data_IF_537115434626
#
_entry.id   IF_537115434626
#
_cell.length_a   1.000
_cell.length_b   1.000
_cell.length_c   1.000
_cell.angle_alpha   90.00
_cell.angle_beta   90.00
_cell.angle_gamma   90.00
#
_symmetry.space_group_name_H-M   'P 1'
#
loop_
_entity.id
_entity.type
_entity.pdbx_description
1 polymer ?
#
# COMPACT_ATOMS: atom_id res chain seq x y z
N UNK A 1 -0.90 -3.33 13.35
CA UNK A 1 0.21 -3.72 12.99
C UNK A 1 1.30 -2.87 13.08
N UNK A 2 2.06 -3.07 12.91
CA UNK A 2 2.99 -1.73 13.16
C UNK A 2 4.14 -1.76 12.32
N UNK A 3 4.31 -1.00 11.70
CA UNK A 3 5.58 -0.98 10.39
C UNK A 3 6.32 0.20 10.38
N UNK A 4 7.63 0.37 9.64
CA UNK A 4 8.14 1.76 9.55
C UNK A 4 8.86 1.87 7.98
N UNK A 5 8.00 3.14 7.35
CA UNK A 5 9.25 3.30 6.47
C UNK A 5 9.47 4.60 6.53
N UNK A 6 11.35 4.67 6.05
CA UNK A 6 11.60 6.11 6.24
C UNK A 6 12.02 6.49 7.69
N UNK A 7 11.88 6.00 8.65
CA UNK A 7 12.16 6.67 9.91
C UNK A 7 10.54 6.64 10.57
N UNK A 8 9.21 7.02 9.80
CA UNK A 8 8.21 7.14 10.03
C UNK A 8 7.55 6.06 10.39
N UNK A 9 7.11 6.12 11.49
CA UNK A 9 5.89 4.66 11.71
C UNK A 9 4.25 4.48 11.79
N UNK A 10 4.32 3.66 11.26
CA UNK A 10 2.53 3.96 10.56
C UNK A 10 2.27 2.29 11.34
N UNK A 11 0.43 2.63 11.36
CA UNK A 11 0.04 1.36 11.62
C UNK A 11 -1.00 0.76 10.78
N UNK A 12 -1.25 -0.28 10.98
CA UNK A 12 -2.89 -1.16 10.01
C UNK A 12 -3.97 -1.48 11.45
N UNK A 13 -4.54 -0.81 10.61
CA UNK A 13 -6.24 -1.33 11.54
C UNK A 13 -7.39 -1.41 10.77
N UNK A 14 -7.49 -2.74 11.08
CA UNK A 14 -9.02 -3.27 10.37
C UNK A 14 -10.08 -2.45 11.16
N UNK A 15 -11.13 -1.92 10.34
CA UNK A 15 -11.87 -1.75 11.15
C UNK A 15 -13.50 -1.32 10.65
N UNK A 16 -15.06 -1.95 10.87
CA UNK A 16 -15.99 -2.12 10.24
C UNK A 16 -16.07 -1.37 8.89
N UNK A 17 -16.59 -1.85 8.26
CA UNK A 17 -17.04 -1.62 6.81
C UNK A 17 -17.87 -0.73 6.72
N UNK A 18 -18.78 -0.72 7.85
CA UNK A 18 -19.35 0.93 7.71
C UNK A 18 -18.91 1.86 8.75
N UNK A 19 -17.51 1.57 9.16
CA UNK A 19 -16.97 3.00 10.02
C UNK A 19 -16.76 4.70 9.10
N UNK A 20 -16.78 5.39 9.38
CA UNK A 20 -16.49 6.80 8.96
C UNK A 20 -15.62 6.87 8.54
N UNK A 21 -14.26 6.09 9.05
CA UNK A 21 -12.56 5.90 8.47
C UNK A 21 -12.77 5.58 7.16
N UNK A 22 -13.58 5.03 6.78
CA UNK A 22 -14.03 4.05 5.49
C UNK A 22 -14.82 4.92 4.15
N UNK A 23 -15.36 5.79 5.22
CA UNK A 23 -16.09 6.68 4.05
C UNK A 23 -15.50 8.48 3.83
N UNK A 24 -15.06 8.59 2.26
CA UNK A 24 -14.33 9.09 1.79
C UNK A 24 -15.43 10.87 1.81
N UNK A 25 -14.84 11.73 1.85
CA UNK A 25 -15.53 13.03 2.06
C UNK A 25 -16.75 13.35 0.87
N UNK A 26 -16.92 12.60 -0.12
CA UNK A 26 -17.78 12.61 -0.88
C UNK A 26 -18.93 11.97 -0.66
N UNK A 27 -18.95 10.94 0.25
CA UNK A 27 -20.00 10.00 0.35
C UNK A 27 -19.50 8.69 0.05
N UNK A 28 -18.48 8.39 -1.12
CA UNK A 28 -18.08 7.16 -1.56
C UNK A 28 -17.62 6.39 -0.21
N UNK A 29 -17.86 4.95 -0.41
CA UNK A 29 -17.66 3.93 0.42
C UNK A 29 -16.30 3.67 -0.17
N UNK A 30 -14.94 3.22 0.26
CA UNK A 30 -13.76 2.26 0.49
C UNK A 30 -13.62 1.73 1.03
N UNK A 31 -12.54 0.45 0.64
CA UNK A 31 -12.32 -0.50 1.21
C UNK A 31 -11.40 -0.40 1.69
N UNK A 32 -10.38 0.36 1.82
CA UNK A 32 -8.90 0.85 2.26
C UNK A 32 -8.81 2.50 2.23
N UNK A 33 -8.23 2.68 3.44
CA UNK A 33 -7.83 4.18 3.33
C UNK A 33 -6.23 4.64 3.66
N UNK A 34 -5.06 5.10 3.64
CA UNK A 34 -4.30 6.03 4.20
C UNK A 34 -4.22 7.19 4.87
N UNK A 35 -4.24 7.91 6.13
CA UNK A 35 -4.72 8.85 6.71
C UNK A 35 -2.94 9.21 7.08
N UNK A 36 -2.61 10.57 6.28
CA UNK A 36 -1.01 10.53 7.07
C UNK A 36 -1.32 11.39 8.27
N UNK A 37 -2.18 11.81 8.51
CA UNK A 37 -2.07 12.90 9.96
C UNK A 37 -2.20 12.17 10.94
N UNK A 38 -2.25 10.52 11.54
CA UNK A 38 -2.36 9.79 12.20
C UNK A 38 -1.25 8.67 11.89
N UNK A 39 -1.19 8.86 10.63
CA UNK A 39 0.10 7.70 9.99
C UNK A 39 -0.67 6.25 10.28
N UNK A 40 -1.91 6.52 9.76
CA UNK A 40 -3.00 5.32 10.08
C UNK A 40 -3.50 4.55 8.35
N UNK A 41 -3.18 3.32 8.01
CA UNK A 41 -3.63 2.50 7.44
C UNK A 41 -5.19 1.48 7.44
N UNK A 42 -5.98 2.05 7.55
CA UNK A 42 -7.26 1.70 7.79
C UNK A 42 -7.96 0.62 6.72
N UNK A 43 -7.86 -0.21 7.05
CA UNK A 43 -8.47 -1.77 6.33
C UNK A 43 -9.79 -2.35 6.23
N UNK A 44 -10.58 -2.41 5.52
CA UNK A 44 -12.12 -3.26 5.80
C UNK A 44 -11.81 -4.35 6.69
N UNK A 45 -12.88 -4.81 7.60
CA UNK A 45 -12.75 -6.36 8.49
C UNK A 45 -12.90 -7.27 7.45
N UNK A 46 -13.70 -6.79 6.59
CA UNK A 46 -14.10 -7.97 5.15
C UNK A 46 -13.60 -8.49 4.22
N UNK A 47 -12.18 -7.68 4.07
CA UNK A 47 -11.24 -8.15 3.46
C UNK A 47 -10.28 -9.13 3.75
N UNK A 48 -9.90 -10.02 2.44
CA UNK A 48 -9.32 -11.47 2.55
C UNK A 48 -9.13 -11.73 1.69
N UNK A 49 -7.68 -12.96 1.44
CA UNK A 49 -7.17 -13.30 0.54
C UNK A 49 -6.38 -12.01 -0.79
N UNK A 50 -6.30 -12.61 -2.14
CA UNK A 50 -6.10 -11.88 -3.21
C UNK A 50 -6.38 -10.25 -3.09
N UNK A 51 -7.92 -10.23 -2.82
CA UNK A 51 -8.21 -8.77 -2.36
C UNK A 51 -7.53 -7.69 -1.65
N UNK A 52 -7.44 -8.57 -0.23
CA UNK A 52 -6.57 -7.77 0.83
C UNK A 52 -5.46 -7.14 0.79
N UNK A 53 -4.68 -8.59 0.01
CA UNK A 53 -3.82 -8.16 -0.66
C UNK A 53 -3.51 -7.12 -1.45
N UNK A 54 -3.90 -6.85 -2.61
CA UNK A 54 -3.80 -6.31 -3.56
C UNK A 54 -4.20 -4.40 -2.94
N UNK A 55 -5.01 -4.22 -1.94
CA UNK A 55 -5.45 -3.15 -1.83
C UNK A 55 -4.52 -2.33 -0.49
N UNK A 56 -4.08 -3.58 0.22
CA UNK A 56 -2.95 -3.18 1.46
C UNK A 56 -1.94 -2.69 0.15
N UNK A 57 -1.26 -2.98 -0.64
CA UNK A 57 -0.71 -2.67 -1.85
C UNK A 57 -0.51 -1.69 -2.65
N UNK A 58 -2.04 -1.27 -3.20
CA UNK A 58 -2.48 0.03 -2.97
C UNK A 58 -2.16 1.25 -1.97
N UNK A 59 -2.54 0.86 -0.58
CA UNK A 59 -2.40 1.92 0.44
C UNK A 59 -0.96 2.00 0.93
N UNK A 60 -0.25 1.01 0.76
CA UNK A 60 1.40 1.05 1.35
C UNK A 60 1.99 2.08 0.09
N UNK A 61 1.46 1.86 -1.08
CA UNK A 61 2.08 3.10 -1.72
C UNK A 61 2.35 4.78 -1.66
N UNK A 62 1.18 4.87 -0.95
CA UNK A 62 0.28 6.08 -0.28
C UNK A 62 1.83 6.08 1.13
N UNK A 63 1.74 5.21 1.82
CA UNK A 63 2.65 5.39 2.90
C UNK A 63 3.90 5.36 2.63
N UNK A 64 4.07 4.96 0.85
CA UNK A 64 5.47 5.36 0.97
C UNK A 64 5.94 6.84 0.36
N UNK A 65 4.70 7.60 -0.26
CA UNK A 65 4.74 8.73 -0.89
C UNK A 65 5.22 9.52 0.04
N UNK A 66 4.17 9.84 1.29
CA UNK A 66 4.22 10.14 2.14
C UNK A 66 5.19 10.07 3.28
N UNK A 67 6.21 8.86 3.08
CA UNK A 67 7.19 8.62 3.90
C UNK A 67 8.15 9.14 3.49
N UNK A 68 8.47 9.58 2.03
CA UNK A 68 9.65 10.15 1.23
C UNK A 68 9.63 11.16 0.97
N UNK A 69 8.31 12.37 1.64
CA UNK A 69 7.90 13.14 1.00
C UNK A 69 7.70 13.51 -0.27
N UNK A 70 7.18 12.53 -0.85
CA UNK A 70 6.97 12.61 -2.57
C UNK A 70 5.60 13.28 -2.78
N UNK A 71 5.47 14.47 -3.40
CA UNK A 71 4.00 15.08 -4.07
C UNK A 71 3.99 14.60 -5.74
N UNK A 72 3.19 14.22 -5.87
CA UNK A 72 2.69 14.45 -7.33
C UNK A 72 1.10 14.85 -7.86
N UNK A 73 0.65 14.68 -8.63
CA UNK A 73 -0.81 15.14 -9.07
C UNK A 73 -1.58 13.85 -8.05
N UNK A 74 -2.83 13.87 -7.58
CA UNK A 74 -3.38 13.26 -7.13
C UNK A 74 -3.76 11.72 -8.28
N UNK A 75 -4.20 12.04 -9.17
CA UNK A 75 -4.55 11.22 -10.18
C UNK A 75 -3.26 10.15 -10.89
N UNK A 76 -1.86 10.50 -10.46
CA UNK A 76 -0.68 9.92 -11.08
C UNK A 76 -0.42 9.07 -9.97
N UNK A 77 -0.82 9.98 -8.46
CA UNK A 77 -0.46 9.34 -7.11
C UNK A 77 -1.04 7.51 -7.16
N UNK A 78 -2.65 7.89 -7.29
CA UNK A 78 -4.11 6.99 -7.39
C UNK A 78 -3.45 5.59 -9.09
N UNK A 79 -2.86 6.40 -9.74
CA UNK A 79 -2.29 5.64 -10.88
C UNK A 79 -1.49 4.82 -10.32
N UNK A 80 -0.26 5.34 -10.02
CA UNK A 80 0.70 4.32 -9.58
C UNK A 80 0.74 3.49 -8.87
N UNK A 81 -0.36 3.36 -7.61
CA UNK A 81 -0.97 2.83 -6.44
C UNK A 81 -1.72 1.62 -6.82
N UNK A 82 -2.11 1.92 -8.25
CA UNK A 82 -3.42 0.60 -8.87
C UNK A 82 -2.43 -0.02 -9.50
N UNK A 83 -1.39 0.69 -10.23
CA UNK A 83 0.12 -0.20 -11.01
C UNK A 83 0.15 -1.10 -9.90
N UNK A 84 0.74 -0.25 -9.11
CA UNK A 84 1.91 -1.38 -8.15
C UNK A 84 0.85 -2.50 -7.41
N UNK A 85 -0.57 -1.95 -7.39
CA UNK A 85 -1.12 -3.16 -6.77
C UNK A 85 -1.33 -4.23 -7.85
N UNK A 86 -1.76 -3.96 -8.79
CA UNK A 86 -1.81 -5.17 -9.68
C UNK A 86 -0.28 -5.82 -10.75
N UNK A 87 0.60 -4.79 -10.56
CA UNK A 87 1.82 -5.42 -11.37
C UNK A 87 3.30 -5.63 -10.24
N UNK A 88 3.18 -5.10 -9.18
CA UNK A 88 4.36 -4.83 -8.29
C UNK A 88 4.84 -6.37 -7.89
N UNK A 89 4.23 -6.86 -7.76
CA UNK A 89 4.78 -8.50 -6.76
C UNK A 89 5.10 -9.58 -8.36
N UNK A 90 5.12 -9.31 -9.45
CA UNK A 90 5.15 -10.03 -10.53
C UNK A 90 6.75 -9.06 -11.11
N UNK A 91 6.63 -7.85 -10.78
CA UNK A 91 7.79 -7.44 -11.33
C UNK A 91 9.03 -7.73 -10.33
N UNK A 92 8.75 -7.69 -9.11
CA UNK A 92 9.79 -8.49 -8.01
C UNK A 92 10.34 -9.54 -8.37
N UNK A 93 9.34 -10.49 -8.29
CA UNK A 93 9.73 -11.81 -8.67
C UNK A 93 10.75 -11.99 -9.92
N UNK A 94 10.13 -11.03 -11.21
CA UNK A 94 10.92 -11.30 -12.50
C UNK A 94 12.53 -10.77 -12.47
N UNK A 95 12.54 -9.76 -11.38
CA UNK A 95 14.02 -9.07 -10.76
C UNK A 95 14.41 -9.84 -10.34
N UNK A 96 14.00 -11.04 -9.20
CA UNK A 96 14.61 -11.46 -8.32
C UNK A 96 15.06 -12.96 -9.85
N UNK A 97 13.88 -13.28 -10.29
CA UNK A 97 14.40 -14.44 -11.09
C UNK A 97 15.87 -14.32 -12.42
N UNK A 98 15.87 -12.95 -12.58
CA UNK A 98 16.74 -12.27 -13.56
C UNK A 98 18.21 -12.01 -13.06
N UNK A 99 18.42 -11.72 -11.54
CA UNK A 99 19.53 -11.20 -10.92
C UNK A 99 20.18 -12.57 -10.46
N UNK A 100 19.03 -13.74 -10.25
CA UNK A 100 19.57 -14.89 -9.75
C UNK A 100 20.10 -15.99 -11.13
N UNK A 101 19.72 -15.74 -12.63
CA UNK A 101 20.24 -16.00 -13.50
C UNK A 101 21.55 -15.35 -13.77
N UNK A 102 21.82 -14.25 -13.22
CA UNK A 102 23.35 -13.15 -13.82
C UNK A 102 24.43 -13.37 -12.47
N UNK A 103 23.80 -14.75 -11.49
CA UNK A 103 24.93 -15.33 -10.72
C UNK A 103 25.34 -14.00 -9.72
N UNK A 104 24.69 -12.29 -9.80
CA UNK A 104 24.76 -11.40 -8.88
C UNK A 104 23.42 -11.28 -8.26
N UNK A 105 23.94 -11.85 -6.90
CA UNK A 105 22.81 -12.52 -5.79
C UNK A 105 21.77 -11.02 -5.15
N UNK A 106 20.59 -10.84 -4.92
CA UNK A 106 20.52 -9.84 -3.52
C UNK A 106 20.02 -11.63 -2.26
N UNK A 107 21.18 -11.99 -1.51
CA UNK A 107 20.86 -12.54 -0.39
C UNK A 107 19.65 -11.57 0.78
N UNK A 108 18.82 -12.11 0.72
CA UNK A 108 17.73 -11.28 1.33
C UNK A 108 17.96 -12.51 3.15
N UNK A 109 18.50 -11.82 3.72
CA UNK A 109 18.52 -12.86 5.10
C UNK A 109 17.90 -11.77 6.07
#
# INVERSE_FOLDING_TARGET
MEFIINNRPWNIKFVSAASSNLRRSDGSLTVGVTDGNDNCVYLSDLLSGEFLKKVLCHELCHCFMMSYNISIPIEQEEFLADWISIHGEDLIYLLDDLMSAMSREVQYG
#
